data_IF_872145006362
#
_entry.id   IF_872145006362
#
_cell.length_a   1.000
_cell.length_b   1.000
_cell.length_c   1.000
_cell.angle_alpha   90.00
_cell.angle_beta   90.00
_cell.angle_gamma   90.00
#
_symmetry.space_group_name_H-M   'P 1'
#
loop_
_entity.id
_entity.type
_entity.pdbx_description
1 polymer ?
#
# COMPACT_ATOMS: atom_id res chain seq x y z
N UNK A 1 1.24 18.68 12.51
CA UNK A 1 2.11 17.28 12.10
C UNK A 1 2.73 16.35 12.48
N UNK A 2 3.94 16.82 13.46
CA UNK A 2 4.96 16.13 14.56
C UNK A 2 3.38 14.96 15.74
N UNK A 3 2.24 15.59 16.39
CA UNK A 3 1.55 15.13 16.93
C UNK A 3 0.85 13.83 16.40
N UNK A 4 0.49 13.96 14.74
CA UNK A 4 -0.09 13.08 14.08
C UNK A 4 0.60 11.89 14.29
N UNK A 5 1.85 12.05 13.66
CA UNK A 5 3.26 11.40 13.42
C UNK A 5 3.24 9.94 14.64
N UNK A 6 3.35 10.89 15.87
CA UNK A 6 3.59 10.31 17.71
C UNK A 6 2.33 9.33 17.76
N UNK A 7 1.00 9.73 17.14
CA UNK A 7 0.14 9.32 17.56
C UNK A 7 -0.34 8.09 16.47
N UNK A 8 -0.14 7.71 15.33
CA UNK A 8 -0.12 7.16 14.35
C UNK A 8 1.79 5.86 15.04
N UNK A 9 2.65 6.23 15.20
CA UNK A 9 3.28 5.54 15.68
C UNK A 9 3.52 4.85 17.04
N UNK A 10 2.21 5.59 18.06
CA UNK A 10 1.98 5.13 19.03
C UNK A 10 0.78 4.11 19.09
N UNK A 11 -0.14 3.97 18.12
CA UNK A 11 -1.12 3.06 17.70
C UNK A 11 -0.65 1.61 17.07
N UNK A 12 0.49 1.76 16.13
CA UNK A 12 1.34 0.43 15.63
C UNK A 12 2.06 -0.12 16.97
N UNK A 13 2.60 0.78 17.43
CA UNK A 13 3.39 -0.34 18.97
C UNK A 13 2.37 -0.63 20.10
N UNK A 14 1.08 -0.22 20.10
CA UNK A 14 0.00 -0.97 20.91
C UNK A 14 -0.36 -2.20 19.97
N UNK A 15 -0.67 -1.80 19.09
CA UNK A 15 -0.83 -2.85 17.73
C UNK A 15 -0.45 -4.31 17.93
N UNK A 16 0.87 -3.90 17.88
CA UNK A 16 2.35 -4.87 17.65
C UNK A 16 2.28 -5.63 19.24
N UNK A 17 2.38 -4.99 20.32
CA UNK A 17 2.15 -5.37 21.74
C UNK A 17 0.76 -6.11 21.65
N UNK A 18 0.13 -6.08 20.89
CA UNK A 18 -1.41 -6.32 21.63
C UNK A 18 -1.89 -7.41 20.75
N UNK A 19 -1.00 -7.70 19.24
CA UNK A 19 -0.69 -9.07 18.76
C UNK A 19 0.01 -9.96 19.07
N UNK A 20 0.94 -9.78 20.62
CA UNK A 20 1.65 -10.99 20.66
C UNK A 20 0.81 -12.14 21.91
N UNK A 21 -0.44 -11.32 22.01
CA UNK A 21 -1.22 -12.32 23.02
C UNK A 21 -2.32 -12.63 21.73
N UNK A 22 -2.04 -14.25 21.60
CA UNK A 22 -2.63 -14.74 20.57
C UNK A 22 -4.16 -15.07 20.31
N UNK A 23 -5.16 -13.52 20.73
CA UNK A 23 -6.25 -13.47 20.31
C UNK A 23 -6.87 -14.18 19.05
N UNK A 24 -7.14 -15.07 19.20
CA UNK A 24 -7.86 -16.02 17.82
C UNK A 24 -9.35 -14.68 17.20
N UNK A 25 -9.50 -14.32 17.81
CA UNK A 25 -11.17 -13.43 17.37
C UNK A 25 -10.64 -12.25 16.87
N UNK A 26 -9.69 -11.82 16.88
CA UNK A 26 -8.82 -10.31 16.14
C UNK A 26 -8.81 -10.64 14.94
N UNK A 27 -8.52 -11.62 14.26
CA UNK A 27 -8.51 -11.75 12.85
C UNK A 27 -9.97 -11.71 12.18
N UNK A 28 -11.12 -12.62 12.77
CA UNK A 28 -12.27 -12.01 12.57
C UNK A 28 -12.84 -11.14 12.88
N UNK A 29 -12.82 -10.10 13.57
CA UNK A 29 -13.38 -8.76 14.09
C UNK A 29 -12.32 -8.02 12.82
N UNK A 30 -11.23 -7.87 12.55
CA UNK A 30 -10.55 -7.22 11.56
C UNK A 30 -11.20 -7.23 10.16
N UNK A 31 -11.84 -8.46 9.99
CA UNK A 31 -12.34 -8.71 8.54
C UNK A 31 -13.57 -8.40 8.35
N UNK A 32 -14.24 -8.21 9.49
CA UNK A 32 -15.83 -7.93 9.20
C UNK A 32 -15.73 -6.10 9.18
N UNK A 33 -14.43 -5.88 10.18
CA UNK A 33 -14.72 -4.10 10.34
C UNK A 33 -14.04 -3.69 8.57
N UNK A 34 -13.16 -4.52 7.84
CA UNK A 34 -12.63 -4.30 6.74
C UNK A 34 -13.82 -4.09 5.95
N UNK A 35 -14.55 -5.22 6.20
CA UNK A 35 -15.74 -5.37 4.86
C UNK A 35 -16.65 -4.37 5.20
N UNK A 36 -17.23 -4.11 6.51
CA UNK A 36 -17.88 -2.69 7.08
C UNK A 36 -17.50 -1.31 6.44
N UNK A 37 -16.05 -0.97 6.66
CA UNK A 37 -15.67 -0.22 6.42
C UNK A 37 -15.76 0.14 4.73
N UNK A 38 -15.26 -0.90 4.43
CA UNK A 38 -15.16 -1.04 2.50
C UNK A 38 -16.58 -0.56 2.14
N UNK A 39 -17.83 -1.17 2.51
CA UNK A 39 -19.12 -0.83 2.15
C UNK A 39 -19.41 0.60 2.63
N UNK A 40 -19.29 0.76 3.67
CA UNK A 40 -19.27 2.19 4.20
C UNK A 40 -18.76 3.44 2.96
N UNK A 41 -17.37 3.06 2.86
CA UNK A 41 -16.60 3.79 1.96
C UNK A 41 -17.01 4.05 0.50
N UNK A 42 -17.52 3.02 0.13
CA UNK A 42 -18.23 2.93 -1.52
C UNK A 42 -19.61 3.74 -1.38
N UNK A 43 -20.19 3.66 -0.41
CA UNK A 43 -21.56 4.25 -0.39
C UNK A 43 -21.04 6.22 -0.42
N UNK A 44 -20.41 6.09 0.50
CA UNK A 44 -19.97 7.84 0.56
C UNK A 44 -19.15 8.26 -0.57
N UNK A 45 -18.68 7.40 -1.36
CA UNK A 45 -17.60 7.63 -2.29
C UNK A 45 -18.78 7.40 -4.07
N UNK A 46 -19.86 6.87 -4.05
CA UNK A 46 -20.49 6.93 -4.67
C UNK A 46 -21.41 7.23 -4.58
N UNK A 47 -22.08 8.03 -3.84
CA UNK A 47 -22.89 9.35 -3.14
C UNK A 47 -22.71 10.75 -3.59
N UNK A 48 -21.19 10.89 -4.24
CA UNK A 48 -20.47 11.83 -4.37
C UNK A 48 -20.34 12.15 -5.65
N UNK A 49 -21.10 12.95 -6.83
CA UNK A 49 -21.23 13.22 -8.02
C UNK A 49 -20.04 13.81 -8.53
N UNK A 50 -19.37 14.73 -7.46
CA UNK A 50 -18.15 14.79 -7.99
C UNK A 50 -16.92 14.06 -8.23
N UNK A 51 -17.01 12.78 -7.09
CA UNK A 51 -16.25 12.11 -7.70
C UNK A 51 -16.60 10.86 -8.43
N UNK A 52 -18.04 10.74 -9.07
CA UNK A 52 -18.48 9.90 -9.91
C UNK A 52 -17.79 10.53 -11.71
N UNK A 53 -18.13 12.16 -11.27
CA UNK A 53 -17.43 12.64 -12.63
C UNK A 53 -16.18 12.94 -12.75
N UNK A 54 -15.49 13.02 -11.65
CA UNK A 54 -13.79 12.46 -11.69
C UNK A 54 -13.39 11.19 -11.89
N UNK A 55 -14.11 10.49 -11.59
CA UNK A 55 -13.33 9.29 -11.77
C UNK A 55 -13.30 8.40 -12.77
N UNK A 56 -13.37 8.78 -13.71
CA UNK A 56 -12.74 8.48 -15.02
C UNK A 56 -11.56 9.68 -15.20
N UNK A 57 -11.16 10.82 -14.97
CA UNK A 57 -9.63 11.52 -14.72
C UNK A 57 -9.17 11.28 -13.89
N UNK A 58 -9.50 10.69 -12.73
CA UNK A 58 -8.72 10.07 -11.30
C UNK A 58 -8.06 8.73 -11.78
N UNK A 59 -9.03 8.22 -12.47
CA UNK A 59 -8.73 6.63 -13.14
C UNK A 59 -7.57 6.76 -13.95
N UNK A 60 -7.51 7.70 -15.11
CA UNK A 60 -6.57 7.91 -16.21
C UNK A 60 -5.40 8.16 -15.89
N UNK A 61 -5.01 9.51 -14.79
CA UNK A 61 -3.96 9.85 -14.24
C UNK A 61 -3.72 8.39 -13.18
N UNK A 62 -4.52 7.76 -12.47
CA UNK A 62 -3.69 6.60 -11.95
C UNK A 62 -3.30 5.43 -12.86
N UNK A 63 -3.82 5.45 -14.08
CA UNK A 63 -3.34 4.49 -14.58
C UNK A 63 -1.87 5.00 -15.20
N UNK A 64 -1.73 5.82 -15.57
CA UNK A 64 -0.53 6.62 -16.01
C UNK A 64 0.33 6.39 -14.98
N UNK A 65 0.20 6.86 -13.42
CA UNK A 65 1.42 7.11 -12.76
C UNK A 65 1.30 5.02 -12.48
N UNK A 66 0.67 4.36 -12.43
CA UNK A 66 0.72 2.98 -12.29
C UNK A 66 1.27 2.27 -13.42
N UNK A 67 1.69 2.86 -14.46
CA UNK A 67 2.27 2.19 -15.70
C UNK A 67 3.46 3.14 -15.46
N UNK A 68 3.98 4.29 -15.59
CA UNK A 68 5.15 4.52 -14.95
C UNK A 68 5.82 4.29 -14.01
N UNK A 69 5.22 4.07 -12.73
CA UNK A 69 5.53 3.54 -11.42
C UNK A 69 6.25 1.98 -11.94
N UNK A 70 5.33 1.35 -12.77
CA UNK A 70 5.54 -0.34 -13.00
C UNK A 70 6.82 -0.29 -13.85
N UNK A 71 7.66 0.49 -14.45
CA UNK A 71 7.64 0.54 -15.87
C UNK A 71 9.54 0.92 -14.96
N UNK A 72 9.50 1.86 -14.11
CA UNK A 72 10.33 2.53 -13.32
C UNK A 72 10.84 0.90 -12.50
N UNK A 73 10.05 0.31 -11.48
CA UNK A 73 10.67 -0.32 -10.93
C UNK A 73 11.30 -1.59 -11.60
N UNK A 74 10.75 -2.28 -12.67
CA UNK A 74 11.14 -3.20 -13.85
C UNK A 74 12.67 -2.56 -13.92
N UNK A 75 12.48 -1.19 -14.80
CA UNK A 75 14.06 -1.19 -14.92
C UNK A 75 15.04 -0.51 -13.98
N UNK A 76 14.80 -0.50 -12.91
CA UNK A 76 15.45 -0.59 -11.60
C UNK A 76 16.06 -2.09 -11.25
N UNK A 77 14.77 -2.64 -11.09
CA UNK A 77 15.41 -3.97 -11.01
C UNK A 77 16.12 -4.90 -11.97
N UNK A 78 16.27 -4.54 -13.43
CA UNK A 78 17.12 -4.90 -14.28
C UNK A 78 18.17 -4.52 -14.36
N UNK A 79 18.37 -3.25 -14.13
CA UNK A 79 19.69 -2.02 -13.72
C UNK A 79 20.50 -3.05 -12.69
N UNK A 80 19.76 -3.26 -11.35
CA UNK A 80 20.53 -3.96 -10.41
C UNK A 80 21.03 -5.46 -10.80
N UNK A 81 19.92 -6.35 -11.68
CA UNK A 81 20.31 -7.63 -12.11
C UNK A 81 21.77 -7.77 -13.20
N UNK A 82 21.80 -6.29 -14.31
CA UNK A 82 23.09 -6.45 -14.84
C UNK A 82 24.03 -5.39 -13.98
N UNK A 83 24.06 -4.97 -12.74
CA UNK A 83 25.05 -4.86 -12.17
C UNK A 83 25.78 -6.09 -10.83
N UNK A 84 25.01 -6.82 -10.60
CA UNK A 84 25.10 -7.94 -10.12
C UNK A 84 25.98 -8.75 -10.82
N UNK A 85 25.00 -9.13 -12.05
CA UNK A 85 25.85 -10.16 -12.92
C UNK A 85 27.09 -10.20 -13.40
N UNK A 86 27.41 -8.79 -13.78
CA UNK A 86 28.35 -8.06 -14.10
C UNK A 86 30.03 -8.05 -12.82
N UNK A 87 29.25 -8.09 -11.67
CA UNK A 87 30.03 -7.90 -10.13
C UNK A 87 30.38 -9.14 -10.13
N UNK A 88 29.59 -10.47 -10.55
CA UNK A 88 29.98 -12.30 -10.32
C UNK A 88 30.86 -12.93 -11.05
N UNK A 89 31.10 -12.05 -12.73
CA UNK A 89 32.06 -12.56 -13.57
C UNK A 89 33.11 -11.91 -12.90
N UNK A 90 33.64 -11.02 -12.43
CA UNK A 90 35.11 -10.70 -12.22
C UNK A 90 36.18 -10.65 -10.95
N UNK A 91 35.17 -12.15 -10.15
CA UNK A 91 35.55 -12.79 -8.98
C UNK A 91 36.12 -14.19 -9.53
N UNK A 92 35.63 -14.51 -10.66
CA UNK A 92 36.19 -16.01 -11.38
C UNK A 92 37.38 -15.76 -12.32
N UNK A 93 38.32 -14.70 -12.39
CA UNK A 93 39.24 -14.29 -13.33
C UNK A 93 40.70 -14.22 -12.50
#
# INVERSE_FOLDING_TARGET
>A
MLKIVIIMLSGILVGRVLHRHRLSVIPRVITVLIWLLLFLLGIEVGSNERIINGMIEIGGEALLLTCGGMMGSVLLAWILWRFINRKGQRHER
#
